data_IF_789443646560
#
_entry.id   IF_789443646560
#
_cell.length_a   1.000
_cell.length_b   1.000
_cell.length_c   1.000
_cell.angle_alpha   90.00
_cell.angle_beta   90.00
_cell.angle_gamma   90.00
#
_symmetry.space_group_name_H-M   'P 1'
#
loop_
_entity.id
_entity.type
_entity.pdbx_description
1 polymer ?
#
# COMPACT_ATOMS: atom_id res chain seq x y z
N UNK A 1 21.35 -8.91 5.58
CA UNK A 1 20.65 -8.77 7.33
C UNK A 1 21.30 -7.78 7.44
N UNK A 2 21.66 -7.07 6.92
CA UNK A 2 22.25 -5.61 7.87
C UNK A 2 21.37 -4.66 8.00
N UNK A 3 20.42 -4.02 6.73
CA UNK A 3 19.28 -3.27 7.15
C UNK A 3 18.31 -3.13 7.92
N UNK A 4 17.61 -4.29 7.96
CA UNK A 4 16.52 -4.96 9.36
C UNK A 4 17.73 -4.83 10.80
N UNK A 5 18.83 -5.11 10.54
CA UNK A 5 18.99 -5.19 12.12
C UNK A 5 19.24 -3.49 12.45
N UNK A 6 19.86 -2.58 11.63
CA UNK A 6 20.04 -1.05 11.64
C UNK A 6 18.57 -1.15 11.81
N UNK A 7 17.42 -0.93 10.98
CA UNK A 7 16.09 -0.35 11.94
C UNK A 7 15.69 -1.18 12.88
N UNK A 8 16.26 -2.15 13.58
CA UNK A 8 15.73 -2.19 14.87
C UNK A 8 16.43 -2.12 15.70
N UNK A 9 17.52 -1.68 15.59
CA UNK A 9 18.71 -1.55 16.93
C UNK A 9 19.20 -0.19 16.72
N UNK A 10 19.02 0.52 15.84
CA UNK A 10 19.70 1.66 15.70
C UNK A 10 18.80 3.50 15.69
N UNK A 11 18.44 3.63 16.81
CA UNK A 11 17.72 4.85 16.95
C UNK A 11 17.71 5.75 16.06
N UNK A 12 18.88 5.73 15.13
CA UNK A 12 18.97 7.10 13.72
C UNK A 12 18.13 6.84 12.86
N UNK A 13 17.82 5.52 12.41
CA UNK A 13 17.18 4.82 11.30
C UNK A 13 15.85 4.38 12.00
N UNK A 14 14.81 5.08 12.16
CA UNK A 14 13.69 4.96 12.18
C UNK A 14 12.11 4.45 11.69
N UNK A 15 13.14 4.67 10.00
CA UNK A 15 12.24 4.20 8.68
C UNK A 15 13.35 3.33 7.96
N UNK A 16 11.92 2.42 6.89
CA UNK A 16 12.42 1.47 5.79
C UNK A 16 11.56 1.33 4.68
N UNK A 17 12.28 1.86 3.63
CA UNK A 17 11.05 0.38 2.70
C UNK A 17 11.11 -0.48 1.99
N UNK A 18 10.08 -1.16 1.80
CA UNK A 18 9.90 -2.44 1.27
C UNK A 18 9.32 -2.71 0.56
N UNK A 19 9.68 -3.60 -0.89
CA UNK A 19 8.81 -3.25 -1.71
C UNK A 19 8.16 -4.63 -1.92
N UNK A 20 7.55 -5.13 -2.62
CA UNK A 20 6.23 -6.57 -2.84
C UNK A 20 6.88 -7.36 -2.62
N UNK A 21 8.21 -7.42 -2.76
CA UNK A 21 8.91 -9.55 -2.60
C UNK A 21 9.25 -9.46 -0.80
N UNK A 22 9.10 -8.51 -0.10
CA UNK A 22 9.39 -8.62 1.37
C UNK A 22 8.12 -8.98 1.68
N UNK A 23 6.96 -8.67 1.19
CA UNK A 23 5.78 -8.72 1.67
C UNK A 23 5.49 -10.23 1.88
N UNK A 24 6.65 -10.89 1.57
CA UNK A 24 6.40 -12.59 1.10
C UNK A 24 7.29 -13.44 2.03
N UNK A 25 8.74 -12.94 1.82
CA UNK A 25 9.89 -13.07 1.87
C UNK A 25 10.60 -13.11 3.06
N UNK A 26 10.04 -12.02 4.44
CA UNK A 26 10.49 -12.02 5.21
C UNK A 26 10.05 -11.24 7.02
N UNK A 27 10.00 -11.86 7.56
CA UNK A 27 9.48 -11.61 9.01
C UNK A 27 9.93 -9.69 8.95
N UNK A 28 8.84 -9.23 8.71
CA UNK A 28 9.25 -7.76 9.31
C UNK A 28 9.52 -7.38 10.73
N UNK A 29 10.26 -6.39 10.87
CA UNK A 29 11.06 -6.20 12.69
C UNK A 29 9.36 -5.73 12.89
N UNK A 30 9.34 -5.54 14.34
CA UNK A 30 8.25 -5.08 15.12
C UNK A 30 8.29 -3.84 15.47
N UNK A 31 7.75 -2.96 14.09
CA UNK A 31 7.44 -2.40 13.93
C UNK A 31 5.58 -1.15 14.18
N UNK A 32 6.36 0.22 15.24
CA UNK A 32 5.15 0.68 15.58
C UNK A 32 3.93 0.95 14.62
N UNK A 33 4.26 1.75 13.44
CA UNK A 33 3.96 2.17 12.52
C UNK A 33 4.24 1.53 11.49
N UNK A 34 2.89 1.42 10.12
CA UNK A 34 3.01 0.98 8.29
C UNK A 34 2.41 1.70 7.91
N UNK A 35 2.98 2.08 6.97
CA UNK A 35 2.08 2.83 5.79
C UNK A 35 2.13 1.83 4.77
N UNK A 36 0.84 1.50 3.90
CA UNK A 36 0.92 1.28 2.53
C UNK A 36 0.73 1.94 1.37
N UNK A 37 1.59 2.04 0.75
CA UNK A 37 1.32 2.72 -0.40
C UNK A 37 0.51 1.79 -1.58
N UNK A 38 -0.47 2.56 -1.81
CA UNK A 38 -1.05 2.03 -3.51
C UNK A 38 -1.35 0.43 -3.53
N UNK A 39 -2.45 -0.30 -3.37
CA UNK A 39 -2.79 -1.50 -2.80
C UNK A 39 -3.81 -2.38 -4.17
N UNK A 40 -3.33 -2.56 -5.37
CA UNK A 40 -4.36 -3.06 -6.34
C UNK A 40 -4.27 -4.86 -6.19
N UNK A 41 -5.70 -4.99 -6.00
CA UNK A 41 -5.63 -6.25 -6.38
C UNK A 41 -5.15 -7.85 -5.52
N UNK A 42 -4.95 -7.24 -4.51
CA UNK A 42 -4.51 -8.05 -2.90
C UNK A 42 -5.28 -8.79 -2.39
N UNK A 43 -5.22 -9.97 -1.80
CA UNK A 43 -5.90 -10.65 -1.19
C UNK A 43 -6.15 -10.30 0.15
N UNK A 44 -7.94 -10.07 0.44
CA UNK A 44 -8.50 -9.88 2.01
C UNK A 44 -7.65 -10.27 2.97
N UNK A 45 -7.72 -11.61 2.57
CA UNK A 45 -7.56 -12.67 3.77
C UNK A 45 -5.57 -12.55 4.26
N UNK A 46 -4.91 -12.33 2.78
CA UNK A 46 -3.48 -12.10 3.20
C UNK A 46 -3.21 -11.02 3.63
N UNK A 47 -3.84 -9.14 2.66
CA UNK A 47 -3.77 -8.33 3.44
C UNK A 47 -3.74 -8.36 5.62
N UNK A 48 -5.22 -9.37 5.85
CA UNK A 48 -5.09 -9.10 7.11
C UNK A 48 -4.23 -10.10 7.80
N UNK A 49 -4.25 -11.24 7.49
CA UNK A 49 -2.63 -12.20 7.92
C UNK A 49 -1.67 -11.11 8.10
N UNK A 50 -1.16 -10.14 7.25
CA UNK A 50 -0.01 -9.19 7.10
C UNK A 50 -0.27 -8.29 7.95
N UNK A 51 -1.21 -7.73 8.43
CA UNK A 51 -1.27 -6.66 9.26
C UNK A 51 -1.39 -7.63 10.50
N UNK A 52 -1.86 -8.83 10.93
CA UNK A 52 -1.60 -8.90 11.72
C UNK A 52 -0.68 -9.76 12.56
N UNK A 53 0.71 -9.79 11.35
CA UNK A 53 2.16 -10.37 11.99
C UNK A 53 3.05 -8.75 12.14
N UNK A 54 2.46 -7.11 11.93
CA UNK A 54 3.04 -6.10 11.62
C UNK A 54 2.34 -5.43 12.73
N UNK A 55 1.55 -5.73 13.17
CA UNK A 55 0.36 -5.01 14.71
C UNK A 55 0.71 -5.82 15.80
N UNK A 56 1.39 -6.43 15.84
CA UNK A 56 2.41 -7.09 16.99
C UNK A 56 2.23 -6.08 18.34
N UNK A 57 1.76 -6.72 19.47
CA UNK A 57 2.41 -5.77 20.67
C UNK A 57 3.15 -5.81 21.05
N UNK A 58 3.97 -4.47 21.45
CA UNK A 58 5.32 -4.74 21.62
C UNK A 58 5.56 -4.91 23.59
N UNK A 59 5.54 -5.76 23.57
CA UNK A 59 5.91 -6.55 25.20
C UNK A 59 6.79 -5.29 26.25
N UNK A 60 7.52 -4.33 25.46
CA UNK A 60 8.30 -3.36 26.50
C UNK A 60 7.67 -1.66 26.27
N UNK A 61 6.38 -2.52 26.58
CA UNK A 61 5.26 -0.08 26.79
C UNK A 61 4.95 -0.41 27.73
N UNK A 62 5.36 0.12 29.17
CA UNK A 62 4.43 0.05 30.54
C UNK A 62 3.08 0.39 30.36
N UNK A 63 2.12 -0.03 30.99
CA UNK A 63 0.89 0.43 31.59
C UNK A 63 -0.14 0.72 30.67
N UNK A 64 0.18 0.98 29.20
CA UNK A 64 -0.53 2.11 28.40
C UNK A 64 -0.88 1.41 26.69
N UNK A 65 -0.76 0.57 26.91
CA UNK A 65 -1.80 -0.03 25.21
C UNK A 65 -0.96 -0.29 24.25
N UNK A 66 -1.60 -0.89 23.39
CA UNK A 66 -0.83 -1.27 22.12
C UNK A 66 -1.05 -0.47 21.06
N UNK A 67 -0.16 0.71 20.87
CA UNK A 67 0.00 2.04 19.95
C UNK A 67 0.61 1.22 18.64
N UNK A 68 0.02 0.50 17.92
CA UNK A 68 0.46 -0.02 16.72
C UNK A 68 -0.49 1.00 16.02
N UNK A 69 -0.24 1.77 14.46
CA UNK A 69 -0.96 2.27 13.87
C UNK A 69 -1.08 1.34 12.46
N UNK A 70 -1.65 1.23 11.39
CA UNK A 70 -1.77 0.84 9.78
C UNK A 70 -2.50 2.37 9.20
N UNK A 71 -1.08 2.66 7.88
CA UNK A 71 -2.51 3.62 7.21
C UNK A 71 -1.77 3.05 5.96
N UNK A 72 -2.66 3.60 4.84
CA UNK A 72 -2.98 2.80 3.46
C UNK A 72 -3.67 4.41 2.78
N UNK A 73 -2.71 4.74 1.97
CA UNK A 73 -2.78 6.15 1.52
C UNK A 73 -3.29 5.12 0.03
N UNK A 74 -4.11 5.98 -0.69
CA UNK A 74 -4.96 5.58 -1.50
C UNK A 74 -5.18 7.01 -2.72
N UNK A 75 -5.36 6.94 -3.48
CA UNK A 75 -5.26 8.19 -4.66
C UNK A 75 -7.67 8.29 -4.91
N UNK A 76 -7.66 8.82 -4.93
CA UNK A 76 -9.26 9.15 -5.18
C UNK A 76 -9.51 9.29 -6.15
N UNK A 77 -10.93 9.10 -6.56
CA UNK A 77 -11.16 8.85 -7.95
C UNK A 77 -10.59 8.01 -8.97
N UNK A 78 -9.54 6.67 -8.09
CA UNK A 78 -9.05 5.44 -8.63
C UNK A 78 -9.87 4.03 -8.32
N UNK A 79 -9.54 3.37 -9.00
CA UNK A 79 -9.85 1.86 -8.95
C UNK A 79 -9.50 1.45 -7.27
N UNK A 80 -8.53 2.40 -6.44
CA UNK A 80 -8.12 1.63 -5.46
C UNK A 80 -9.37 1.99 -4.28
N UNK A 81 -9.91 3.62 -4.82
CA UNK A 81 -11.20 3.73 -3.42
C UNK A 81 -12.36 1.94 -3.46
N UNK A 82 -12.08 1.39 -4.60
CA UNK A 82 -13.35 0.72 -4.53
C UNK A 82 -12.82 -0.78 -4.34
N UNK A 83 -11.29 -1.04 -3.90
CA UNK A 83 -10.89 -2.03 -3.00
C UNK A 83 -11.02 -1.49 -1.64
N UNK A 84 -10.69 -0.35 -1.35
CA UNK A 84 -10.47 0.03 0.17
C UNK A 84 -11.61 -0.29 1.07
N UNK A 85 -13.27 -0.22 0.07
CA UNK A 85 -14.23 -0.28 0.75
C UNK A 85 -14.40 -1.81 1.12
N UNK A 86 -14.00 -2.84 0.09
CA UNK A 86 -14.13 -4.59 0.67
C UNK A 86 -12.70 -4.34 1.76
N UNK A 87 -11.62 -3.77 1.90
CA UNK A 87 -10.98 -3.90 3.21
C UNK A 87 -11.41 -3.03 4.27
N UNK A 88 -11.71 -2.20 4.58
CA UNK A 88 -12.66 -1.60 5.65
C UNK A 88 -13.50 -2.80 6.32
N UNK A 89 -14.42 -3.04 5.60
CA UNK A 89 -15.47 -3.96 5.84
C UNK A 89 -14.71 -5.11 6.60
N UNK A 90 -13.91 -5.73 6.08
CA UNK A 90 -12.60 -7.28 6.55
C UNK A 90 -12.29 -6.50 7.71
N UNK A 91 -11.66 -5.85 7.84
CA UNK A 91 -11.21 -5.53 9.09
C UNK A 91 -11.78 -5.14 10.18
N UNK A 92 -12.54 -4.05 9.76
CA UNK A 92 -14.29 -4.03 10.95
C UNK A 92 -14.64 -5.02 11.17
N UNK A 93 -15.03 -6.34 10.14
CA UNK A 93 -15.21 -7.93 11.23
C UNK A 93 -14.38 -8.46 11.60
N UNK A 94 -12.95 -8.06 11.53
CA UNK A 94 -11.72 -8.65 12.63
C UNK A 94 -11.78 -8.27 13.54
N UNK A 95 -12.60 -6.73 14.11
CA UNK A 95 -12.27 -5.97 15.40
C UNK A 95 -11.51 -5.53 15.07
N UNK A 96 -10.71 -4.79 14.03
CA UNK A 96 -10.06 -3.72 13.56
C UNK A 96 -10.71 -2.23 13.63
N UNK A 97 -10.15 -1.67 14.36
CA UNK A 97 -10.56 0.21 14.13
C UNK A 97 -10.23 0.43 13.06
N UNK A 98 -10.98 1.08 12.24
CA UNK A 98 -10.74 1.61 10.95
C UNK A 98 -11.80 3.14 10.80
N UNK A 99 -10.80 4.41 10.77
CA UNK A 99 -11.17 5.32 10.42
C UNK A 99 -10.28 6.28 8.62
N UNK A 100 -11.11 6.50 8.48
CA UNK A 100 -10.89 7.92 6.53
C UNK A 100 -10.42 9.21 7.50
N UNK A 101 -9.14 9.60 7.10
CA UNK A 101 -8.41 10.78 7.58
C UNK A 101 -8.86 11.73 6.66
N UNK A 102 -8.58 12.69 6.36
CA UNK A 102 -8.99 13.83 5.67
C UNK A 102 -7.80 14.16 5.49
N UNK A 103 -7.12 15.60 4.48
CA UNK A 103 -5.69 16.20 4.00
C UNK A 103 -5.83 17.23 5.60
N UNK A 104 -7.11 17.65 5.85
CA UNK A 104 -6.96 18.56 7.03
C UNK A 104 -6.32 17.82 8.82
N UNK A 105 -6.78 16.64 8.80
CA UNK A 105 -6.23 15.68 9.95
C UNK A 105 -4.44 15.62 9.96
N UNK A 106 -4.27 15.42 8.61
CA UNK A 106 -2.67 15.04 8.43
C UNK A 106 -2.00 15.81 8.40
N UNK A 107 -2.18 17.07 8.22
CA UNK A 107 -1.01 18.09 7.78
C UNK A 107 -1.26 19.34 8.67
N UNK A 108 -1.00 19.75 9.54
CA UNK A 108 -0.62 21.00 10.44
C UNK A 108 0.60 21.57 9.69
N UNK A 109 1.46 21.54 9.36
CA UNK A 109 2.47 22.32 8.58
C UNK A 109 2.41 21.68 7.19
N UNK A 110 2.26 22.55 6.31
CA UNK A 110 2.44 22.31 5.11
C UNK A 110 4.07 23.08 4.34
N UNK A 111 4.89 23.71 5.32
CA UNK A 111 5.56 24.52 4.87
C UNK A 111 6.96 23.46 4.73
N UNK A 112 7.39 22.34 4.82
CA UNK A 112 7.85 21.19 4.89
C UNK A 112 7.48 19.99 3.93
N UNK A 113 6.93 20.51 3.02
CA UNK A 113 5.97 19.48 2.36
C UNK A 113 7.18 19.64 1.08
N UNK A 114 7.49 18.04 0.41
CA UNK A 114 7.76 17.88 -1.10
C UNK A 114 6.66 18.09 -2.16
N UNK A 115 7.12 18.50 -3.41
CA UNK A 115 5.84 18.62 -4.27
C UNK A 115 4.57 19.74 -3.79
N UNK A 116 5.21 20.71 -3.00
CA UNK A 116 4.28 21.54 -3.02
C UNK A 116 4.00 23.11 -4.06
N UNK A 117 4.74 22.84 -4.86
CA UNK A 117 4.73 23.66 -6.11
C UNK A 117 4.47 23.16 -7.57
N UNK A 118 3.47 24.24 -8.32
CA UNK A 118 2.88 23.44 -9.60
C UNK A 118 4.12 22.71 -10.34
N UNK A 119 5.53 23.88 -10.63
CA UNK A 119 6.80 23.84 -11.13
C UNK A 119 7.13 22.26 -10.74
N UNK A 120 7.44 21.78 -9.23
CA UNK A 120 7.81 20.02 -9.00
C UNK A 120 6.50 18.99 -9.43
N UNK A 121 5.57 19.30 -9.17
CA UNK A 121 4.14 18.88 -9.72
C UNK A 121 4.85 18.16 -11.05
N UNK A 122 5.05 19.49 -11.88
CA UNK A 122 4.92 18.97 -13.61
C UNK A 122 6.07 18.17 -13.80
N UNK A 123 7.11 18.62 -13.76
CA UNK A 123 8.71 18.06 -13.46
C UNK A 123 8.53 16.53 -13.35
N UNK A 124 7.69 16.22 -11.65
CA UNK A 124 7.40 14.76 -11.83
C UNK A 124 6.67 14.23 -12.85
N UNK A 125 5.05 14.56 -13.05
CA UNK A 125 4.76 14.16 -14.30
C UNK A 125 5.31 14.01 -15.86
N UNK A 126 6.23 14.95 -16.04
CA UNK A 126 7.11 14.30 -17.41
C UNK A 126 8.44 13.55 -16.79
N UNK A 127 8.49 13.41 -15.76
CA UNK A 127 9.52 12.02 -15.55
C UNK A 127 8.53 10.91 -15.35
N UNK A 128 7.55 10.49 -14.96
CA UNK A 128 6.51 9.18 -14.89
C UNK A 128 6.10 9.49 -16.24
N UNK A 129 5.86 10.40 -16.95
CA UNK A 129 5.51 10.33 -18.72
C UNK A 129 6.40 9.07 -19.37
N UNK A 130 7.77 9.71 -19.24
CA UNK A 130 8.80 9.60 -19.95
C UNK A 130 9.59 8.02 -19.88
N UNK A 131 9.59 7.70 -18.36
CA UNK A 131 9.17 6.18 -17.71
C UNK A 131 8.51 5.26 -18.13
N UNK A 132 6.76 5.55 -18.32
CA UNK A 132 6.18 4.99 -19.21
C UNK A 132 6.24 4.86 -20.12
N UNK A 133 6.57 5.41 -21.19
CA UNK A 133 6.78 4.97 -22.48
C UNK A 133 7.71 3.86 -22.46
N UNK A 134 9.17 4.48 -21.68
CA UNK A 134 9.69 3.33 -21.53
C UNK A 134 10.14 2.05 -21.71
N UNK A 135 8.99 1.92 -20.53
CA UNK A 135 8.43 0.39 -19.76
C UNK A 135 7.62 -0.27 -21.13
N UNK A 136 6.89 -0.10 -21.96
CA UNK A 136 5.97 0.02 -22.84
C UNK A 136 6.85 -0.52 -23.58
N UNK A 137 7.81 0.26 -24.31
CA UNK A 137 8.78 -0.08 -25.19
C UNK A 137 9.51 -1.19 -24.56
N UNK A 138 10.14 -1.15 -23.49
CA UNK A 138 10.70 -3.06 -22.74
C UNK A 138 9.81 -4.27 -22.64
N UNK A 139 8.73 -3.84 -22.92
CA UNK A 139 7.39 -5.20 -22.77
C UNK A 139 6.96 -5.57 -24.09
N UNK A 140 7.77 -4.94 -25.24
CA UNK A 140 7.09 -5.17 -26.84
C UNK A 140 8.76 -6.15 -27.03
N UNK A 141 9.81 -5.63 -26.78
CA UNK A 141 11.53 -6.70 -27.12
C UNK A 141 11.25 -8.40 -26.23
N UNK A 142 10.46 -8.34 -25.40
CA UNK A 142 10.24 -9.28 -24.56
C UNK A 142 9.37 -10.61 -25.28
N UNK A 143 9.79 -11.29 -26.34
CA UNK A 143 9.49 -12.25 -26.63
C UNK A 143 8.24 -12.96 -26.58
N UNK A 144 6.62 -12.98 -27.21
CA UNK A 144 5.67 -13.32 -26.06
C UNK A 144 5.37 -14.81 -25.69
N UNK A 145 5.83 -15.44 -25.20
CA UNK A 145 5.15 -16.84 -25.32
C UNK A 145 3.97 -16.87 -25.22
N UNK A 146 2.91 -17.55 -26.18
CA UNK A 146 1.83 -18.18 -26.42
C UNK A 146 0.87 -17.20 -25.97
N UNK A 147 0.09 -16.43 -27.28
CA UNK A 147 -1.20 -15.77 -26.82
C UNK A 147 -2.17 -16.97 -27.26
N UNK A 148 -2.98 -17.73 -26.19
CA UNK A 148 -4.07 -18.39 -26.44
C UNK A 148 -5.31 -17.29 -26.50
N UNK A 149 -5.57 -17.54 -27.81
CA UNK A 149 -6.82 -16.48 -28.42
C UNK A 149 -8.01 -16.46 -26.57
N UNK A 150 -8.50 -15.43 -26.09
CA UNK A 150 -9.48 -15.29 -25.28
C UNK A 150 -10.62 -15.04 -26.18
N UNK A 151 -11.78 -15.88 -26.09
CA UNK A 151 -13.25 -15.61 -26.66
C UNK A 151 -13.54 -14.20 -26.39
N UNK A 152 -14.48 -13.45 -27.10
CA UNK A 152 -15.02 -12.27 -26.73
C UNK A 152 -16.15 -12.81 -26.04
N UNK A 153 -16.29 -12.10 -24.89
CA UNK A 153 -17.93 -12.17 -24.05
C UNK A 153 -18.73 -11.32 -24.33
N UNK A 154 -19.65 -11.02 -24.69
CA UNK A 154 -20.51 -9.86 -24.70
C UNK A 154 -21.11 -10.03 -23.87
N UNK A 155 -21.69 -8.33 -23.48
CA UNK A 155 -22.53 -7.85 -21.96
C UNK A 155 -24.30 -9.10 -22.23
N UNK A 156 -24.69 -9.45 -20.93
CA UNK A 156 -25.45 -9.65 -20.51
C UNK A 156 -25.84 -10.04 -19.43
N UNK A 157 -26.55 -9.03 -18.41
CA UNK A 157 -26.89 -8.97 -17.26
C UNK A 157 -27.96 -10.64 -16.89
N UNK A 158 -27.73 -11.06 -16.00
CA UNK A 158 -28.87 -11.63 -15.37
C UNK A 158 -28.88 -12.57 -13.70
N UNK A 159 -29.60 -11.80 -12.95
CA UNK A 159 -30.11 -12.45 -11.33
C UNK A 159 -30.13 -13.00 -11.02
N UNK A 160 -29.50 -14.04 -9.80
CA UNK A 160 -30.85 -14.23 -8.93
C UNK A 160 -30.33 -14.75 -7.41
N UNK A 161 -31.05 -14.10 -6.38
CA UNK A 161 -30.84 -14.84 -5.14
C UNK A 161 -31.13 -16.03 -4.82
N UNK A 162 -30.51 -17.07 -3.93
CA UNK A 162 -31.21 -17.60 -2.87
C UNK A 162 -30.26 -17.12 -1.49
#
# INVERSE_FOLDING_TARGET
>A
MVLLQNFQRNSKINTIFISRVGDAAFDLPEANVVIQLSSHGSSRRQEAQRLGRILRSKRNTGASGNNAFFYSLMSEQTDEMSYSSGRQRFLKERGYSYEKLSDADLVSDQTQLQFSTCEQQEQLLREVLTMSSQEEDEKVERPSANKKKAKPIHPLFRLFRK
#
